data_IF_241706674979
#
_entry.id   IF_241706674979
#
_cell.length_a   1.000
_cell.length_b   1.000
_cell.length_c   1.000
_cell.angle_alpha   90.00
_cell.angle_beta   90.00
_cell.angle_gamma   90.00
#
_symmetry.space_group_name_H-M   'P 1'
#
loop_
_entity.id
_entity.type
_entity.pdbx_description
1 polymer ?
#
# COMPACT_ATOMS: atom_id res chain seq x y z
N UNK A 1 6.49 5.61 -0.09
CA UNK A 1 6.17 3.99 -1.35
C UNK A 1 6.38 3.14 -0.26
N UNK A 2 5.01 2.18 -0.37
CA UNK A 2 5.24 1.10 0.74
C UNK A 2 6.59 -0.03 0.16
N UNK A 3 6.76 -0.29 1.20
CA UNK A 3 8.31 -1.34 1.32
C UNK A 3 7.29 -2.88 0.95
N UNK A 4 7.36 -3.25 -0.24
CA UNK A 4 6.95 -4.49 -0.32
C UNK A 4 7.95 -5.85 -0.78
N UNK A 5 8.35 -6.68 -0.15
CA UNK A 5 8.42 -7.96 -0.19
C UNK A 5 8.14 -8.57 -1.54
N UNK A 6 9.05 -8.23 -2.77
CA UNK A 6 8.66 -8.63 -3.70
C UNK A 6 9.36 -10.24 -4.45
N UNK A 7 10.46 -10.84 -3.56
CA UNK A 7 10.67 -11.73 -3.37
C UNK A 7 9.86 -12.84 -2.53
N UNK A 8 9.60 -12.64 -1.63
CA UNK A 8 8.35 -13.15 -0.69
C UNK A 8 7.15 -13.89 -1.22
N UNK A 9 6.73 -12.77 -2.37
CA UNK A 9 5.62 -13.06 -2.85
C UNK A 9 5.61 -13.74 -4.17
N UNK A 10 6.79 -13.59 -4.96
CA UNK A 10 7.19 -14.32 -5.74
C UNK A 10 7.11 -15.92 -5.81
N UNK A 11 7.12 -16.32 -4.12
CA UNK A 11 7.56 -17.81 -4.04
C UNK A 11 6.10 -18.40 -3.60
N UNK A 12 4.91 -17.83 -3.69
CA UNK A 12 3.53 -18.63 -3.77
C UNK A 12 3.38 -19.11 -5.50
N UNK A 13 3.46 -20.12 -5.37
CA UNK A 13 2.99 -21.11 -6.65
C UNK A 13 1.70 -20.36 -7.58
N UNK A 14 0.52 -19.97 -6.45
CA UNK A 14 -0.54 -19.86 -7.29
C UNK A 14 -0.41 -17.72 -7.83
N UNK A 15 0.06 -17.25 -7.05
CA UNK A 15 -0.04 -15.37 -7.51
C UNK A 15 1.02 -15.67 -7.93
N UNK A 16 2.38 -16.18 -8.11
CA UNK A 16 3.63 -15.62 -8.62
C UNK A 16 3.32 -15.04 -10.41
N UNK A 17 2.59 -15.68 -10.56
CA UNK A 17 1.99 -15.24 -12.40
C UNK A 17 1.35 -14.49 -12.10
N UNK A 18 0.63 -13.85 -12.07
CA UNK A 18 -0.26 -12.58 -11.74
C UNK A 18 0.89 -11.68 -11.19
N UNK A 19 1.44 -11.75 -10.10
CA UNK A 19 2.48 -10.74 -9.46
C UNK A 19 3.94 -10.47 -10.35
N UNK A 20 4.08 -11.81 -11.09
CA UNK A 20 5.47 -11.18 -11.93
C UNK A 20 4.79 -10.41 -13.12
N UNK A 21 3.50 -10.54 -13.89
CA UNK A 21 3.35 -9.40 -14.63
C UNK A 21 2.49 -8.13 -14.51
N UNK A 22 2.86 -8.28 -13.30
CA UNK A 22 2.25 -6.58 -12.99
C UNK A 22 3.54 -5.72 -12.66
N UNK A 23 4.70 -6.40 -13.10
CA UNK A 23 5.79 -5.51 -13.05
C UNK A 23 6.32 -4.24 -11.97
N UNK A 24 6.36 -4.85 -10.83
CA UNK A 24 6.54 -3.65 -9.67
C UNK A 24 8.10 -3.33 -9.41
N UNK A 25 8.67 -4.36 -9.65
CA UNK A 25 10.39 -4.13 -9.68
C UNK A 25 10.46 -3.00 -10.66
N UNK A 26 10.07 -2.94 -11.68
CA UNK A 26 9.98 -1.85 -12.83
C UNK A 26 9.21 -0.75 -12.32
N UNK A 27 8.24 -0.82 -12.41
CA UNK A 27 7.61 0.63 -11.50
C UNK A 27 8.77 1.22 -10.56
N UNK A 28 8.56 0.59 -9.57
CA UNK A 28 9.61 1.07 -8.10
C UNK A 28 10.93 1.80 -9.14
N UNK A 29 11.51 1.42 -9.98
CA UNK A 29 12.57 1.59 -10.83
C UNK A 29 12.41 3.22 -11.34
N UNK A 30 11.37 3.02 -12.05
CA UNK A 30 10.94 4.45 -12.51
C UNK A 30 10.64 5.26 -11.68
N UNK A 31 9.53 5.10 -10.67
CA UNK A 31 9.70 6.12 -9.90
C UNK A 31 10.73 6.68 -9.35
N UNK A 32 11.86 5.90 -8.85
CA UNK A 32 12.99 5.93 -8.56
C UNK A 32 13.74 7.03 -9.54
N UNK A 33 13.55 7.13 -10.49
CA UNK A 33 14.51 7.99 -11.38
C UNK A 33 13.60 9.30 -12.00
N UNK A 34 12.37 9.38 -11.35
CA UNK A 34 11.76 10.13 -11.56
C UNK A 34 11.69 11.07 -10.15
N UNK A 35 11.56 10.59 -9.08
CA UNK A 35 12.00 11.67 -8.13
C UNK A 35 13.11 12.40 -8.30
N UNK A 36 14.25 10.95 -8.31
CA UNK A 36 16.27 11.81 -8.46
C UNK A 36 15.82 12.99 -9.76
N UNK A 37 15.13 12.95 -11.01
CA UNK A 37 15.00 13.61 -12.03
C UNK A 37 14.24 14.94 -11.76
N UNK A 38 13.04 14.69 -10.75
CA UNK A 38 12.55 16.13 -10.46
C UNK A 38 13.48 16.52 -8.92
N UNK A 39 14.22 16.24 -8.81
CA UNK A 39 14.63 16.65 -7.22
C UNK A 39 14.07 16.36 -5.69
N UNK A 40 13.10 15.29 -5.90
CA UNK A 40 11.79 15.06 -5.12
C UNK A 40 12.46 13.91 -4.47
N UNK A 41 12.41 13.85 -2.89
CA UNK A 41 12.85 12.81 -2.01
C UNK A 41 12.09 11.75 -2.37
N UNK A 42 12.89 10.45 -2.27
CA UNK A 42 11.73 8.72 -2.55
C UNK A 42 11.89 8.17 -1.22
N UNK A 43 10.93 8.66 -0.26
CA UNK A 43 10.73 8.03 0.84
C UNK A 43 9.63 6.42 1.00
N UNK A 44 10.79 5.49 1.17
CA UNK A 44 9.77 3.93 1.49
C UNK A 44 9.48 4.13 2.50
N UNK A 45 7.98 3.60 2.96
CA UNK A 45 7.25 3.44 4.01
C UNK A 45 7.67 2.22 4.29
N UNK A 46 7.95 1.81 5.95
CA UNK A 46 7.74 0.63 6.83
C UNK A 46 6.61 -0.31 6.52
N UNK A 47 7.09 -1.74 6.41
CA UNK A 47 5.61 -2.55 5.78
C UNK A 47 4.60 -2.99 6.63
N UNK A 48 5.40 -2.45 7.91
CA UNK A 48 3.89 -2.63 9.61
C UNK A 48 3.19 -1.15 9.46
N UNK A 49 3.35 -0.37 8.28
CA UNK A 49 2.54 1.04 8.85
C UNK A 49 0.81 0.97 8.28
N UNK A 50 -0.06 0.62 9.43
CA UNK A 50 -1.23 0.44 9.13
C UNK A 50 -2.00 1.50 8.15
N UNK A 51 -1.62 1.72 6.88
CA UNK A 51 -2.07 2.30 5.65
C UNK A 51 -3.39 2.07 5.55
N UNK A 52 -3.75 0.57 5.10
CA UNK A 52 -5.26 0.02 4.93
C UNK A 52 -6.44 -0.03 6.06
N UNK A 53 -5.65 0.23 7.35
CA UNK A 53 -6.35 0.25 8.44
C UNK A 53 -6.73 1.87 9.11
N UNK A 54 -5.94 2.74 8.42
CA UNK A 54 -6.01 4.22 9.59
C UNK A 54 -7.37 4.79 7.95
N UNK A 55 -7.89 5.45 8.96
CA UNK A 55 -9.22 6.15 8.15
C UNK A 55 -8.38 7.43 7.60
N UNK A 56 -8.49 7.88 6.42
CA UNK A 56 -8.20 8.63 5.46
C UNK A 56 -8.48 10.29 6.36
N UNK A 57 -9.71 10.22 6.62
CA UNK A 57 -10.64 11.26 6.97
C UNK A 57 -10.37 11.72 8.67
N UNK A 58 -10.05 10.72 9.39
CA UNK A 58 -10.45 11.12 10.97
C UNK A 58 -9.13 10.30 11.29
N UNK A 59 -8.35 9.51 11.08
CA UNK A 59 -7.06 9.31 11.66
C UNK A 59 -7.30 7.80 12.29
N UNK A 60 -8.09 7.34 12.87
CA UNK A 60 -8.27 6.13 13.26
C UNK A 60 -8.21 4.89 12.67
N UNK A 61 -7.60 4.16 13.66
CA UNK A 61 -6.82 3.01 13.11
C UNK A 61 -7.53 2.05 13.55
N UNK A 62 -8.59 1.19 12.84
CA UNK A 62 -9.17 0.48 12.94
C UNK A 62 -8.19 -1.27 13.00
N UNK A 63 -8.58 -1.96 14.59
CA UNK A 63 -7.99 -2.89 14.84
C UNK A 63 -8.14 -4.16 14.01
N UNK A 64 -9.64 -4.99 13.51
CA UNK A 64 -9.72 -5.68 12.55
C UNK A 64 -10.39 -5.03 11.30
N UNK A 65 -9.63 -5.60 10.15
CA UNK A 65 -9.91 -5.24 8.69
C UNK A 65 -10.97 -6.35 8.03
N UNK A 66 -12.36 -6.88 8.10
CA UNK A 66 -12.96 -7.32 7.64
C UNK A 66 -12.73 -7.20 6.32
N UNK A 67 -12.63 -7.34 5.35
CA UNK A 67 -12.37 -7.01 3.46
C UNK A 67 -14.16 -7.92 2.92
N UNK A 68 -15.19 -6.83 3.49
CA UNK A 68 -16.40 -6.96 3.00
C UNK A 68 -16.01 -5.72 2.14
N UNK A 69 -16.23 -6.23 0.41
CA UNK A 69 -16.68 -5.36 -0.89
C UNK A 69 -17.80 -4.26 -0.40
N UNK A 70 -17.70 -3.15 -0.55
CA UNK A 70 -18.38 -2.09 -0.37
C UNK A 70 -18.18 -1.38 0.89
N UNK A 71 -18.04 -0.42 1.35
CA UNK A 71 -18.82 1.20 2.06
C UNK A 71 -17.52 0.54 3.40
N UNK A 72 -16.76 1.16 3.56
CA UNK A 72 -16.03 1.39 5.12
C UNK A 72 -17.76 2.11 5.59
N UNK A 73 -18.00 1.75 6.21
CA UNK A 73 -19.05 2.27 7.55
C UNK A 73 -18.61 3.24 8.05
N UNK A 74 -17.82 4.46 8.02
CA UNK A 74 -17.64 5.37 9.01
C UNK A 74 -18.64 5.65 9.92
N UNK A 75 -19.01 4.58 10.85
CA UNK A 75 -19.73 4.75 11.94
C UNK A 75 -20.33 6.92 12.31
N UNK A 76 -20.81 7.09 12.14
CA UNK A 76 -21.24 8.90 12.53
C UNK A 76 -20.25 8.92 13.34
N UNK A 77 -19.04 9.66 13.47
CA UNK A 77 -18.41 10.57 14.74
C UNK A 77 -18.82 11.79 14.35
N UNK A 78 -20.07 11.95 15.32
CA UNK A 78 -20.71 13.75 15.60
C UNK A 78 -19.42 14.64 15.69
N UNK A 79 -19.24 15.42 14.51
CA UNK A 79 -18.44 16.54 14.84
C UNK A 79 -18.95 17.68 15.13
N UNK A 80 -19.42 18.12 16.46
CA UNK A 80 -20.56 18.76 16.65
C UNK A 80 -21.82 17.53 17.81
#
# INVERSE_FOLDING_TARGET
METLNIRGMMSNRHLAKVIGKQGLYEFRRQLKYKCEFNGIEFVEVDTWHPSSKTCSECGHVKQDCHYQKGLISVRNVNVL
#
